data_IF_978330927436
#
_entry.id   IF_978330927436
#
_cell.length_a   1.000
_cell.length_b   1.000
_cell.length_c   1.000
_cell.angle_alpha   90.00
_cell.angle_beta   90.00
_cell.angle_gamma   90.00
#
_symmetry.space_group_name_H-M   'P 1'
#
loop_
_entity.id
_entity.type
_entity.pdbx_description
1 polymer ?
#
# COMPACT_ATOMS: atom_id res chain seq x y z
N UNK A 1 6.86 16.36 7.07
CA UNK A 1 6.50 15.27 6.61
C UNK A 1 4.68 15.46 6.42
N UNK A 2 3.81 15.78 5.44
CA UNK A 2 2.51 15.99 4.85
C UNK A 2 1.68 14.40 5.53
N UNK A 3 1.01 14.11 5.90
CA UNK A 3 0.19 12.82 6.11
C UNK A 3 -1.05 13.52 4.98
N UNK A 4 -1.02 12.58 4.17
CA UNK A 4 -2.14 12.41 2.85
C UNK A 4 -2.32 10.99 2.67
N UNK A 5 -1.38 9.74 2.86
CA UNK A 5 -2.07 8.65 2.10
C UNK A 5 -3.31 8.21 3.29
N UNK A 6 -4.17 7.10 2.83
CA UNK A 6 -5.14 6.60 2.51
C UNK A 6 -4.81 5.00 2.01
N UNK A 7 -4.90 3.81 2.76
CA UNK A 7 -5.13 2.39 2.11
C UNK A 7 -6.38 1.99 2.71
N UNK A 8 -6.82 0.89 1.81
CA UNK A 8 -8.44 -0.05 1.94
C UNK A 8 -7.76 -1.54 2.41
N UNK A 9 -8.28 -1.51 3.90
CA UNK A 9 -7.59 -2.57 4.81
C UNK A 9 -8.68 -3.71 4.63
N UNK A 10 -8.53 -5.02 4.09
CA UNK A 10 -9.63 -5.90 4.54
C UNK A 10 -9.39 -6.70 6.01
N UNK A 11 -11.26 -6.48 6.37
CA UNK A 11 -10.58 -6.98 7.51
C UNK A 11 -11.35 -8.68 8.34
N UNK A 12 -11.06 -8.90 9.05
CA UNK A 12 -12.04 -10.22 9.63
C UNK A 12 -13.30 -10.02 9.06
N UNK A 13 -14.20 -9.30 8.87
CA UNK A 13 -15.51 -9.84 8.34
C UNK A 13 -16.25 -9.14 6.85
N UNK A 14 -15.26 -8.83 6.40
CA UNK A 14 -15.86 -8.76 4.24
C UNK A 14 -15.59 -7.05 4.41
N UNK A 15 -15.11 -6.13 5.30
CA UNK A 15 -15.64 -4.94 5.43
C UNK A 15 -14.56 -4.42 5.52
N UNK A 16 -14.51 -3.88 3.60
CA UNK A 16 -13.62 -2.89 3.72
C UNK A 16 -13.03 -1.26 4.54
N UNK A 17 -12.41 -1.33 4.78
CA UNK A 17 -11.75 0.10 5.96
C UNK A 17 -10.85 0.64 5.88
N UNK A 18 -10.86 2.09 5.47
CA UNK A 18 -10.19 3.36 4.89
C UNK A 18 -9.24 3.06 6.09
N UNK A 19 -8.01 3.60 5.91
CA UNK A 19 -7.12 3.37 7.23
C UNK A 19 -5.82 4.98 6.56
N UNK A 20 -5.99 5.48 7.66
CA UNK A 20 -5.11 7.22 6.65
C UNK A 20 -6.06 7.87 7.93
N UNK A 21 -5.49 9.75 7.91
CA UNK A 21 -4.30 9.67 7.26
C UNK A 21 -2.90 8.96 7.22
N UNK A 22 -2.26 8.55 6.38
CA UNK A 22 -0.33 8.81 6.53
C UNK A 22 0.24 9.29 6.22
N UNK A 23 1.75 9.15 7.30
CA UNK A 23 2.78 9.72 6.29
C UNK A 23 3.20 8.79 4.82
N UNK A 24 4.13 9.71 3.98
CA UNK A 24 4.87 8.60 3.15
C UNK A 24 5.53 7.70 3.73
N UNK A 25 6.07 7.71 5.10
CA UNK A 25 7.16 6.51 6.03
C UNK A 25 6.46 5.60 6.51
N UNK A 26 5.12 6.34 7.63
CA UNK A 26 3.94 5.16 7.87
C UNK A 26 3.17 3.89 6.74
N UNK A 27 3.33 5.03 5.70
CA UNK A 27 3.11 3.99 4.18
C UNK A 27 4.04 2.98 3.86
N UNK A 28 5.18 3.02 3.36
CA UNK A 28 6.41 2.19 3.70
C UNK A 28 6.30 1.38 4.77
N UNK A 29 6.25 1.47 5.73
CA UNK A 29 6.54 0.71 7.14
C UNK A 29 4.88 -0.29 7.07
N UNK A 30 4.12 -0.12 6.15
CA UNK A 30 2.69 -0.81 6.20
C UNK A 30 2.75 -1.45 4.91
N UNK A 31 3.70 -1.29 3.95
CA UNK A 31 4.12 -1.84 3.53
C UNK A 31 5.05 -2.95 3.51
N UNK A 32 6.17 -2.83 4.33
CA UNK A 32 6.98 -3.62 5.04
C UNK A 32 6.46 -4.74 6.07
N UNK A 33 5.52 -4.32 6.43
CA UNK A 33 4.97 -5.05 7.30
C UNK A 33 3.38 -6.43 6.92
N UNK A 34 3.38 -6.11 5.38
CA UNK A 34 3.34 -7.36 4.77
C UNK A 34 1.65 -6.27 4.68
N UNK A 35 1.03 -5.56 5.48
CA UNK A 35 -0.16 -4.87 5.54
C UNK A 35 -1.05 -4.23 4.21
N UNK A 36 0.22 -3.98 3.31
CA UNK A 36 -0.36 -3.30 2.03
C UNK A 36 0.73 -4.32 0.96
N UNK A 37 -0.50 -4.85 0.28
CA UNK A 37 -0.23 -5.75 -1.05
C UNK A 37 -0.08 -4.85 -2.18
N UNK A 38 0.02 -5.26 -3.75
CA UNK A 38 0.68 -4.67 -4.63
C UNK A 38 -1.07 -4.35 -4.99
N UNK A 39 -2.06 -5.44 -4.79
CA UNK A 39 -3.71 -4.99 -5.25
C UNK A 39 -4.31 -4.34 -4.22
N UNK A 40 -3.62 -3.92 -3.04
CA UNK A 40 -4.34 -3.33 -2.08
C UNK A 40 -4.60 -1.78 -2.83
N UNK A 41 -5.99 -0.90 -2.82
CA UNK A 41 -5.95 0.14 -3.44
C UNK A 41 -5.57 1.21 -2.34
N UNK A 42 -4.83 2.49 -2.76
CA UNK A 42 -4.00 3.55 -1.94
C UNK A 42 -4.80 4.52 -2.33
N UNK A 43 -4.87 5.73 -1.50
CA UNK A 43 -4.89 6.94 -2.32
C UNK A 43 -4.26 8.18 -1.88
N UNK A 44 -3.44 8.53 -2.25
CA UNK A 44 -3.02 10.13 -1.85
C UNK A 44 -3.05 11.11 -2.38
N UNK A 45 -1.80 12.24 -2.30
CA UNK A 45 -1.39 13.68 -3.50
C UNK A 45 -0.98 12.94 -4.75
N UNK A 46 0.11 11.87 -4.17
CA UNK A 46 0.55 11.30 -5.69
C UNK A 46 -0.11 11.02 -6.72
N UNK A 47 -1.18 10.48 -6.28
CA UNK A 47 -2.63 9.92 -7.20
C UNK A 47 -3.81 10.46 -7.49
N UNK A 48 -3.44 11.90 -7.01
CA UNK A 48 -4.34 12.74 -7.03
C UNK A 48 -5.63 12.47 -6.85
N UNK A 49 -5.92 11.70 -5.63
CA UNK A 49 -6.95 11.46 -4.54
C UNK A 49 -7.63 10.52 -5.30
N UNK A 50 -7.21 9.97 -6.75
CA UNK A 50 -7.71 8.30 -6.72
C UNK A 50 -7.21 7.50 -6.26
N UNK A 51 -8.36 6.28 -6.27
CA UNK A 51 -8.00 4.98 -5.38
C UNK A 51 -6.80 4.21 -6.39
N UNK A 52 -5.90 4.08 -6.17
CA UNK A 52 -5.16 2.81 -7.14
C UNK A 52 -4.59 1.81 -6.44
N UNK A 53 -4.71 0.52 -7.12
CA UNK A 53 -3.58 -0.42 -6.64
C UNK A 53 -2.21 0.05 -5.99
N UNK A 54 -1.53 -0.37 -5.03
CA UNK A 54 -0.05 0.19 -4.70
C UNK A 54 0.18 -0.47 -5.85
N UNK A 55 0.48 -1.24 -6.71
CA UNK A 55 1.45 -1.67 -7.94
C UNK A 55 1.37 -0.69 -8.56
N UNK A 56 0.35 0.33 -8.55
CA UNK A 56 0.40 1.23 -9.90
C UNK A 56 1.63 2.83 -9.32
N UNK A 57 1.86 2.49 -7.97
CA UNK A 57 2.68 3.50 -7.08
C UNK A 57 3.95 2.81 -7.47
N UNK A 58 4.85 3.68 -8.35
CA UNK A 58 6.66 3.05 -8.50
C UNK A 58 7.35 3.06 -7.12
N UNK A 59 7.23 4.19 -6.67
CA UNK A 59 8.02 3.98 -5.39
C UNK A 59 7.56 2.73 -4.22
N UNK A 60 6.55 2.80 -4.38
CA UNK A 60 5.66 1.69 -3.48
C UNK A 60 5.71 0.13 -3.66
N UNK A 61 5.66 0.17 -4.85
CA UNK A 61 6.36 -0.70 -5.62
C UNK A 61 7.55 -1.32 -5.39
N UNK A 62 8.43 -0.68 -5.64
CA UNK A 62 9.78 -0.91 -5.64
C UNK A 62 10.29 -1.22 -4.21
N UNK A 63 10.02 -0.76 -2.88
CA UNK A 63 10.12 -0.85 -1.78
C UNK A 63 9.90 -2.49 -1.45
N UNK A 64 8.35 -2.71 -2.05
CA UNK A 64 7.24 -3.53 -1.38
C UNK A 64 8.59 -5.19 -1.90
N UNK A 65 8.80 -4.99 -3.28
CA UNK A 65 9.62 -5.79 -4.13
C UNK A 65 11.25 -6.06 -3.22
N UNK A 66 11.52 -4.79 -2.39
CA UNK A 66 12.73 -5.26 -1.29
C UNK A 66 12.46 -5.63 0.14
N UNK A 67 11.26 -5.55 0.18
CA UNK A 67 11.08 -6.15 1.43
C UNK A 67 10.15 -7.71 1.57
N UNK A 68 10.04 -8.12 0.37
CA UNK A 68 8.89 -9.32 0.08
C UNK A 68 10.02 -10.15 -0.83
N UNK A 69 11.32 -10.44 -1.17
CA UNK A 69 11.64 -11.52 -2.01
C UNK A 69 11.33 -12.32 -2.46
N UNK A 70 10.86 -13.11 -1.63
CA UNK A 70 9.86 -14.57 -1.89
C UNK A 70 8.50 -14.62 -2.55
N UNK A 71 8.24 -13.11 -2.41
CA UNK A 71 7.26 -13.35 -2.92
C UNK A 71 6.53 -13.30 -4.46
N UNK A 72 7.85 -13.29 -5.10
CA UNK A 72 8.14 -13.01 -6.55
C UNK A 72 8.01 -14.10 -6.79
N UNK A 73 8.31 -15.29 -6.75
CA UNK A 73 8.81 -16.91 -7.19
C UNK A 73 7.27 -17.50 -6.91
N UNK A 74 6.14 -17.02 -6.37
CA UNK A 74 4.70 -17.85 -6.61
C UNK A 74 4.55 -16.96 -7.80
N UNK A 75 4.50 -16.52 -8.89
CA UNK A 75 3.68 -15.78 -9.90
C UNK A 75 4.43 -16.19 -11.22
N UNK A 76 5.11 -17.16 -10.87
CA UNK A 76 6.05 -17.81 -12.24
C UNK A 76 5.44 -19.02 -12.99
#
# INVERSE_FOLDING_TARGET
MSADWFYMSSGWFHKAKRVGPLTDQDLLLRIDQGKIRPETLVQGHKTRGRWVPMSSVGPAMARWRQSHPDNEERAS
#
